data_IF_803848762611
#
_entry.id   IF_803848762611
#
_cell.length_a   1.000
_cell.length_b   1.000
_cell.length_c   1.000
_cell.angle_alpha   90.00
_cell.angle_beta   90.00
_cell.angle_gamma   90.00
#
_symmetry.space_group_name_H-M   'P 1'
#
loop_
_entity.id
_entity.type
_entity.pdbx_description
1 polymer ?
#
# COMPACT_ATOMS: atom_id res chain seq x y z
N UNK A 1 18.20 9.61 28.21
CA UNK A 1 18.38 8.74 27.01
C UNK A 1 17.16 9.19 26.03
N UNK A 2 17.92 9.26 24.53
CA UNK A 2 17.08 9.43 23.62
C UNK A 2 15.50 9.10 23.59
N UNK A 3 14.37 9.65 24.15
CA UNK A 3 12.93 8.78 23.57
C UNK A 3 12.56 8.12 22.72
N UNK A 4 13.67 8.06 21.63
CA UNK A 4 13.29 6.84 20.70
C UNK A 4 13.63 5.45 21.19
N UNK A 5 14.47 5.25 22.03
CA UNK A 5 14.62 3.94 22.55
C UNK A 5 13.70 3.23 23.87
N UNK A 6 12.87 4.35 24.03
CA UNK A 6 11.64 4.09 24.92
C UNK A 6 10.90 3.21 24.60
N UNK A 7 10.42 2.56 25.56
CA UNK A 7 8.92 1.47 24.92
C UNK A 7 7.94 2.43 24.57
N UNK A 8 6.48 1.90 24.07
CA UNK A 8 5.62 2.97 23.39
C UNK A 8 4.27 1.84 23.51
N UNK A 9 3.66 2.46 23.56
CA UNK A 9 2.00 1.18 23.08
C UNK A 9 1.20 1.93 21.86
N UNK A 10 1.42 1.69 21.40
CA UNK A 10 0.65 1.80 19.44
C UNK A 10 -0.62 0.79 19.91
N UNK A 11 -1.59 1.86 20.55
CA UNK A 11 -3.03 1.60 20.51
C UNK A 11 -3.23 -0.27 21.41
N UNK A 12 -3.09 -0.47 22.16
CA UNK A 12 -2.30 -1.71 23.02
C UNK A 12 -1.29 -2.68 22.76
N UNK A 13 -0.63 -2.29 21.22
CA UNK A 13 0.77 -3.11 20.91
C UNK A 13 1.79 -2.47 21.77
N UNK A 14 2.43 -3.51 22.48
CA UNK A 14 3.34 -2.87 23.35
C UNK A 14 4.48 -3.05 22.30
N UNK A 15 5.51 -1.55 22.15
CA UNK A 15 6.44 -1.86 21.32
C UNK A 15 7.86 -1.59 22.01
N UNK A 16 8.86 -2.45 22.03
CA UNK A 16 10.31 -2.06 22.92
C UNK A 16 10.81 -1.10 22.64
N UNK A 17 10.45 0.18 21.71
CA UNK A 17 11.12 1.11 21.38
C UNK A 17 10.39 1.72 20.02
N UNK A 18 10.89 3.65 19.95
CA UNK A 18 10.19 3.89 18.40
C UNK A 18 10.63 3.81 17.15
N UNK A 19 11.73 2.95 17.26
CA UNK A 19 12.27 2.77 15.62
C UNK A 19 10.85 1.84 15.12
N UNK A 20 10.59 2.10 13.64
CA UNK A 20 9.76 1.46 12.98
C UNK A 20 11.36 1.40 11.37
N UNK A 21 10.79 0.17 10.92
CA UNK A 21 11.32 -0.61 9.67
C UNK A 21 10.76 0.27 8.66
N UNK A 22 10.92 0.74 8.08
CA UNK A 22 9.62 0.95 7.07
C UNK A 22 9.56 0.37 5.89
N UNK A 23 8.66 -0.01 5.19
CA UNK A 23 8.17 -0.79 4.08
C UNK A 23 8.84 -0.74 2.35
N UNK A 24 9.82 -1.72 2.18
CA UNK A 24 10.80 -1.53 0.97
C UNK A 24 10.55 -2.83 0.19
N UNK A 25 10.12 -2.63 -1.04
CA UNK A 25 10.16 -3.52 -1.80
C UNK A 25 11.31 -3.72 -2.36
N UNK A 26 11.14 -5.31 -2.43
CA UNK A 26 12.57 -6.57 -2.43
C UNK A 26 12.38 -7.05 -3.75
N UNK A 27 11.45 -7.19 -3.90
CA UNK A 27 11.56 -7.96 -5.39
C UNK A 27 12.58 -9.49 -5.52
N UNK A 28 12.25 -10.24 -4.50
CA UNK A 28 13.78 -11.29 -4.47
C UNK A 28 12.32 -13.00 -3.78
N UNK A 29 10.93 -12.54 -3.73
CA UNK A 29 10.09 -13.63 -4.39
C UNK A 29 9.52 -14.25 -5.45
N UNK A 30 10.13 -15.19 -5.59
CA UNK A 30 10.11 -15.58 -7.27
C UNK A 30 9.12 -16.66 -7.41
N UNK A 31 8.35 -16.88 -6.44
CA UNK A 31 7.27 -17.45 -6.49
C UNK A 31 5.73 -16.95 -6.00
N UNK A 32 6.14 -15.49 -5.53
CA UNK A 32 5.14 -14.90 -4.80
C UNK A 32 4.70 -15.17 -3.30
N UNK A 33 5.36 -16.12 -2.55
CA UNK A 33 5.05 -16.78 -1.12
C UNK A 33 6.35 -17.15 -0.45
N UNK A 34 6.02 -15.98 0.72
CA UNK A 34 7.47 -16.22 1.18
C UNK A 34 8.12 -17.52 1.61
N UNK A 35 9.66 -16.96 1.72
CA UNK A 35 10.64 -18.46 1.95
C UNK A 35 11.25 -18.31 3.31
N UNK A 36 12.24 -19.11 3.85
CA UNK A 36 13.13 -18.93 4.69
C UNK A 36 13.74 -18.31 4.62
N UNK A 37 14.29 -17.26 3.31
CA UNK A 37 15.59 -16.38 3.38
C UNK A 37 14.28 -14.83 3.37
N UNK A 38 13.18 -14.68 3.37
CA UNK A 38 12.28 -13.78 3.70
C UNK A 38 12.12 -13.68 4.92
N UNK A 39 11.80 -14.98 5.95
CA UNK A 39 11.55 -15.08 7.08
C UNK A 39 13.00 -14.42 7.92
N UNK A 40 14.03 -15.21 7.66
CA UNK A 40 15.36 -14.72 7.90
C UNK A 40 15.62 -13.05 7.74
N UNK A 41 15.38 -12.56 6.38
CA UNK A 41 15.48 -10.82 6.41
C UNK A 41 14.81 -9.96 7.80
N UNK A 42 13.78 -10.21 7.86
CA UNK A 42 12.58 -10.05 8.72
C UNK A 42 13.11 -10.02 10.25
N UNK A 43 13.29 -11.35 10.43
CA UNK A 43 13.91 -11.77 11.56
C UNK A 43 15.21 -10.90 12.43
N UNK A 44 15.78 -10.55 11.23
CA UNK A 44 17.45 -9.72 11.65
C UNK A 44 16.78 -8.74 11.79
N UNK A 45 15.83 -7.81 11.23
CA UNK A 45 15.51 -6.35 11.93
C UNK A 45 14.16 -6.31 12.95
N UNK A 46 13.70 -7.98 13.63
CA UNK A 46 13.34 -7.60 15.22
C UNK A 46 13.67 -6.50 15.88
N UNK A 47 14.68 -6.03 16.20
CA UNK A 47 15.34 -5.42 17.28
C UNK A 47 14.42 -3.65 17.04
N UNK A 48 14.02 -3.49 15.85
CA UNK A 48 13.17 -2.51 15.67
C UNK A 48 11.50 -2.54 17.02
N UNK A 49 11.32 -1.30 17.06
CA UNK A 49 10.04 -1.30 17.67
C UNK A 49 9.10 -2.00 16.69
N UNK A 50 8.88 -1.73 15.73
CA UNK A 50 7.78 -2.22 14.21
C UNK A 50 8.71 -2.59 13.23
N UNK A 51 8.17 -3.49 12.79
CA UNK A 51 8.22 -3.64 10.91
C UNK A 51 7.37 -3.35 10.31
N UNK A 52 7.40 -3.03 8.98
CA UNK A 52 6.21 -2.41 8.17
C UNK A 52 6.52 -3.30 6.87
N UNK A 53 6.05 -4.38 6.68
CA UNK A 53 6.59 -5.17 5.77
C UNK A 53 7.11 -4.66 3.57
N UNK A 54 7.84 -5.05 3.30
CA UNK A 54 7.42 -4.48 1.86
C UNK A 54 5.51 -4.54 1.42
N UNK A 55 5.27 -4.10 0.06
CA UNK A 55 3.88 -3.93 -0.40
C UNK A 55 3.16 -5.69 -0.33
N UNK A 56 2.42 -5.53 -0.55
CA UNK A 56 1.77 -6.88 -0.84
C UNK A 56 0.31 -7.12 -1.29
N UNK A 57 0.52 -7.69 -2.52
CA UNK A 57 -0.64 -7.27 -3.48
C UNK A 57 -2.09 -7.67 -2.61
N UNK A 58 -3.08 -7.53 -3.03
CA UNK A 58 -4.39 -7.87 -2.04
C UNK A 58 -5.38 -8.73 -3.63
N UNK A 59 -4.65 -9.09 -4.71
CA UNK A 59 -5.13 -9.72 -5.54
C UNK A 59 -4.01 -9.72 -6.78
N UNK A 60 -4.24 -10.68 -7.51
CA UNK A 60 -3.28 -11.09 -9.05
C UNK A 60 -3.09 -9.66 -9.43
N UNK A 61 -4.57 -9.17 -10.09
CA UNK A 61 -4.44 -7.14 -10.76
C UNK A 61 -4.19 -6.14 -9.62
N UNK A 62 -3.68 -6.48 -8.30
CA UNK A 62 -2.68 -5.67 -7.86
C UNK A 62 -1.64 -5.72 -7.87
N UNK A 63 -0.92 -6.23 -8.18
CA UNK A 63 0.11 -6.84 -8.84
C UNK A 63 1.07 -5.46 -9.67
N UNK A 64 2.26 -4.90 -9.60
CA UNK A 64 3.10 -3.54 -10.05
C UNK A 64 4.36 -4.20 -10.51
N UNK A 65 5.09 -5.31 -9.71
CA UNK A 65 6.17 -5.52 -9.72
C UNK A 65 6.66 -7.23 -9.67
N UNK A 66 7.37 -7.66 -10.55
CA UNK A 66 7.82 -9.17 -10.59
C UNK A 66 8.40 -9.57 -9.04
N UNK A 67 8.08 -10.73 -8.82
CA UNK A 67 8.53 -11.07 -6.98
C UNK A 67 8.34 -10.54 -5.72
N UNK A 68 7.34 -10.02 -6.26
CA UNK A 68 6.84 -10.02 -4.69
C UNK A 68 5.84 -10.64 -4.08
N UNK A 69 6.01 -10.80 -2.95
CA UNK A 69 4.53 -11.61 -2.28
C UNK A 69 3.63 -11.00 -2.06
N UNK A 70 2.43 -12.29 -2.31
CA UNK A 70 1.08 -11.54 -2.27
C UNK A 70 0.81 -11.98 -0.76
N UNK A 71 -0.64 -11.79 -0.45
CA UNK A 71 -1.41 -12.14 0.97
C UNK A 71 -3.21 -11.97 0.21
N UNK A 72 -3.66 -12.98 -0.37
CA UNK A 72 -4.44 -13.03 -1.11
C UNK A 72 -5.20 -14.87 -0.85
N UNK A 73 -4.39 -15.29 -1.17
CA UNK A 73 -4.88 -17.10 -0.86
C UNK A 73 -4.02 -17.63 0.58
N UNK A 74 -3.93 -18.94 1.03
CA UNK A 74 -3.84 -20.07 1.93
C UNK A 74 -2.35 -19.87 1.44
N UNK A 75 -1.60 -20.12 0.52
CA UNK A 75 -0.46 -20.48 -0.05
C UNK A 75 0.36 -19.00 0.71
N UNK A 76 -0.02 -17.80 0.22
CA UNK A 76 0.69 -16.73 1.14
C UNK A 76 0.45 -17.00 2.27
N UNK A 77 -0.33 -17.13 3.02
CA UNK A 77 -0.78 -17.08 4.31
C UNK A 77 0.34 -17.92 4.95
N UNK A 78 0.79 -19.47 4.27
CA UNK A 78 1.59 -20.36 5.12
C UNK A 78 2.88 -19.70 4.73
N UNK A 79 3.42 -19.08 3.79
CA UNK A 79 4.48 -18.39 3.65
C UNK A 79 4.94 -17.37 4.33
N UNK A 80 3.91 -16.23 4.46
CA UNK A 80 4.01 -15.44 6.05
C UNK A 80 4.09 -15.70 7.34
N UNK A 81 3.49 -16.87 7.56
CA UNK A 81 3.81 -17.38 9.21
C UNK A 81 4.76 -17.59 9.14
N UNK A 82 5.80 -18.57 8.63
CA UNK A 82 6.85 -18.33 8.98
C UNK A 82 8.00 -17.25 8.76
N UNK A 83 7.39 -15.87 8.25
CA UNK A 83 7.78 -14.47 8.51
C UNK A 83 7.83 -13.89 9.81
N UNK A 84 6.07 -13.97 10.54
CA UNK A 84 5.66 -13.51 11.49
C UNK A 84 6.14 -14.66 12.91
N UNK A 85 6.52 -15.83 13.02
CA UNK A 85 6.84 -16.52 13.59
C UNK A 85 8.25 -16.53 13.79
N UNK A 86 8.94 -16.45 12.94
CA UNK A 86 10.74 -15.62 13.13
C UNK A 86 11.06 -14.54 13.72
N UNK A 87 10.01 -13.57 13.01
CA UNK A 87 9.90 -12.30 13.65
C UNK A 87 9.62 -12.28 15.61
N UNK A 88 8.51 -12.79 15.92
CA UNK A 88 7.63 -12.90 17.27
C UNK A 88 8.62 -13.67 17.96
N UNK A 89 9.31 -14.97 17.47
CA UNK A 89 10.28 -15.46 18.27
C UNK A 89 11.88 -14.32 19.05
N UNK A 90 11.86 -13.69 17.76
CA UNK A 90 12.87 -12.74 18.67
C UNK A 90 12.30 -11.17 19.23
N UNK A 91 11.04 -11.11 19.56
CA UNK A 91 10.02 -10.29 20.22
C UNK A 91 9.70 -9.33 19.48
N UNK A 92 10.16 -8.92 18.07
CA UNK A 92 9.67 -7.88 17.23
C UNK A 92 8.21 -8.12 16.91
N UNK A 93 7.95 -6.82 16.49
CA UNK A 93 6.23 -7.03 15.94
C UNK A 93 6.34 -6.25 14.33
N UNK A 94 5.32 -6.88 13.77
CA UNK A 94 5.25 -6.50 12.49
C UNK A 94 3.94 -6.74 12.13
N UNK A 95 3.54 -5.63 11.22
CA UNK A 95 2.53 -5.21 10.04
C UNK A 95 3.09 -5.46 8.70
N UNK A 96 1.98 -6.03 8.11
CA UNK A 96 1.38 -6.68 6.59
C UNK A 96 1.02 -5.17 5.96
N UNK A 97 2.28 -4.62 4.92
CA UNK A 97 1.67 -3.80 3.97
C UNK A 97 0.93 -4.23 3.33
N UNK A 98 -0.48 -3.51 2.83
CA UNK A 98 -1.19 -4.31 1.42
C UNK A 98 -1.32 -3.04 0.35
N UNK A 99 -1.32 -3.51 -0.97
CA UNK A 99 -1.38 -2.48 -1.80
C UNK A 99 -2.16 -3.11 -2.45
N UNK A 100 -2.49 -1.90 -4.09
CA UNK A 100 -3.35 -2.15 -5.36
C UNK A 100 -2.61 -1.10 -5.99
N UNK A 101 -2.06 -1.32 -6.89
CA UNK A 101 -0.26 -0.41 -7.46
C UNK A 101 -1.27 0.24 -8.60
N UNK A 102 -2.60 -0.15 -9.01
CA UNK A 102 -3.63 0.75 -9.97
C UNK A 102 -2.87 0.48 -11.38
N UNK A 103 -2.78 1.51 -11.88
CA UNK A 103 -1.61 2.03 -13.13
C UNK A 103 -0.57 1.88 -13.28
N UNK A 104 0.37 1.86 -12.31
CA UNK A 104 1.57 0.98 -11.91
C UNK A 104 2.56 -0.18 -12.10
N UNK A 105 1.47 -0.61 -13.43
CA UNK A 105 1.75 -2.36 -13.78
C UNK A 105 1.88 -2.23 -15.47
N UNK A 106 2.26 -3.10 -15.64
CA UNK A 106 2.38 -3.55 -16.94
C UNK A 106 1.70 -4.78 -17.41
N UNK A 107 1.02 -4.71 -18.40
CA UNK A 107 0.50 -6.39 -19.07
C UNK A 107 0.73 -7.48 -18.84
N UNK A 108 2.48 -8.09 -19.27
CA UNK A 108 2.74 -8.76 -18.81
C UNK A 108 2.90 -9.54 -16.85
N UNK A 109 2.13 -8.53 -16.07
CA UNK A 109 2.25 -8.82 -14.53
C UNK A 109 0.75 -8.99 -14.36
N UNK A 110 0.14 -8.76 -14.85
CA UNK A 110 -1.53 -8.88 -15.65
C UNK A 110 -2.11 -10.34 -15.45
N UNK A 111 -3.09 -10.68 -14.69
CA UNK A 111 -4.30 -11.91 -15.29
C UNK A 111 -4.21 -11.85 -16.80
N UNK A 112 -3.87 -12.90 -17.61
CA UNK A 112 -4.45 -12.92 -18.91
C UNK A 112 -3.95 -11.92 -19.48
N UNK A 113 -2.95 -11.18 -19.26
CA UNK A 113 -1.86 -9.87 -20.08
C UNK A 113 -2.97 -8.90 -20.43
N UNK A 114 -3.76 -8.65 -19.59
CA UNK A 114 -4.89 -7.58 -19.64
C UNK A 114 -4.55 -6.22 -19.33
N UNK A 115 -4.90 -4.91 -19.78
CA UNK A 115 -4.60 -3.85 -19.11
C UNK A 115 -4.72 -3.47 -17.65
N UNK A 116 -3.97 -2.74 -17.06
CA UNK A 116 -3.52 -3.07 -16.00
C UNK A 116 -5.19 -1.68 -15.37
N UNK A 117 -5.68 -1.71 -14.47
CA UNK A 117 -6.58 -0.71 -13.98
C UNK A 117 -6.41 0.11 -12.86
N UNK A 118 -7.50 1.57 -13.15
CA UNK A 118 -7.30 3.07 -12.68
C UNK A 118 -8.46 3.29 -12.39
N UNK A 119 -8.29 4.90 -11.60
CA UNK A 119 -8.94 5.84 -11.48
C UNK A 119 -10.33 5.96 -13.15
N UNK A 120 -9.04 6.57 -14.30
CA UNK A 120 -9.02 6.89 -15.41
C UNK A 120 -7.93 6.03 -16.21
N UNK A 121 -8.19 6.44 -17.73
CA UNK A 121 -7.06 6.14 -18.46
C UNK A 121 -5.76 6.52 -18.75
N UNK A 122 -5.08 7.82 -17.66
CA UNK A 122 -3.94 8.23 -18.06
C UNK A 122 -2.60 7.52 -17.79
N UNK A 123 -1.95 6.74 -18.58
CA UNK A 123 -0.93 6.35 -18.19
C UNK A 123 0.09 7.16 -17.54
N UNK A 124 1.14 6.59 -16.83
CA UNK A 124 2.46 6.39 -16.13
C UNK A 124 3.72 6.41 -17.69
N UNK A 125 3.85 7.48 -18.06
CA UNK A 125 5.34 7.66 -19.17
C UNK A 125 6.85 7.91 -18.84
N UNK A 126 6.65 8.44 -17.95
CA UNK A 126 7.75 8.66 -16.99
C UNK A 126 8.80 8.29 -16.29
N UNK A 127 8.59 6.99 -16.20
CA UNK A 127 8.71 6.06 -15.40
C UNK A 127 8.93 4.51 -15.44
N UNK A 128 9.33 4.40 -14.40
CA UNK A 128 8.87 2.27 -14.89
C UNK A 128 8.51 1.07 -13.58
N UNK A 129 8.31 -0.16 -14.05
CA UNK A 129 8.25 -1.09 -13.05
C UNK A 129 9.21 -2.14 -13.67
N UNK A 130 9.46 -2.44 -12.84
CA UNK A 130 10.05 -4.48 -12.72
C UNK A 130 9.24 -5.55 -13.54
N UNK A 131 8.98 -5.21 -14.46
CA UNK A 131 7.93 -6.76 -15.61
C UNK A 131 9.38 -7.01 -16.42
N UNK A 132 8.06 -7.75 -17.01
CA UNK A 132 8.72 -8.83 -18.93
C UNK A 132 9.07 -7.96 -19.56
N UNK A 133 10.02 -7.89 -19.93
CA UNK A 133 10.44 -7.20 -21.42
C UNK A 133 10.14 -7.45 -22.78
N UNK A 134 9.94 -6.76 -23.85
CA UNK A 134 9.62 -7.87 -24.95
C UNK A 134 10.41 -8.63 -25.24
N UNK A 135 11.60 -8.89 -25.24
CA UNK A 135 12.47 -10.48 -24.81
C UNK A 135 12.03 -11.54 -24.16
N UNK A 136 11.17 -10.97 -22.74
CA UNK A 136 10.46 -12.08 -21.68
C UNK A 136 11.42 -11.96 -20.75
N UNK A 137 12.83 -11.01 -20.71
CA UNK A 137 13.64 -11.26 -19.61
C UNK A 137 12.92 -10.27 -18.61
N UNK A 138 13.38 -10.21 -17.02
CA UNK A 138 13.10 -9.16 -16.11
C UNK A 138 13.85 -7.98 -16.69
N UNK A 139 13.10 -6.48 -16.46
CA UNK A 139 13.39 -5.35 -16.54
C UNK A 139 12.99 -4.78 -16.25
N UNK A 140 12.66 -3.17 -16.21
CA UNK A 140 12.52 -1.99 -16.87
C UNK A 140 11.46 -1.55 -17.31
N UNK A 141 10.26 -1.80 -17.36
CA UNK A 141 9.49 -1.31 -18.56
C UNK A 141 8.63 0.06 -18.69
N UNK A 142 8.57 0.38 -19.36
CA UNK A 142 7.04 1.33 -18.85
C UNK A 142 5.83 0.72 -18.57
N UNK A 143 5.31 1.40 -17.80
CA UNK A 143 3.74 0.85 -17.41
C UNK A 143 2.90 1.07 -18.18
N UNK A 144 1.83 -0.16 -18.65
CA UNK A 144 1.00 0.19 -19.47
C UNK A 144 -0.30 0.81 -19.57
N UNK A 145 -0.99 1.27 -20.87
CA UNK A 145 -2.00 1.87 -20.55
C UNK A 145 -2.86 1.35 -19.69
N UNK A 146 -3.71 1.79 -18.81
CA UNK A 146 -4.68 1.18 -17.97
C UNK A 146 -5.58 2.20 -18.68
N UNK A 147 -6.63 1.05 -18.48
CA UNK A 147 -8.47 1.05 -18.29
C UNK A 147 -8.65 1.88 -16.88
N UNK A 148 -9.78 2.58 -17.00
CA UNK A 148 -10.49 2.67 -15.70
C UNK A 148 -11.46 1.68 -15.17
N UNK A 149 -11.88 1.59 -14.30
CA UNK A 149 -12.50 0.78 -13.16
C UNK A 149 -13.94 1.23 -13.30
N UNK A 150 -14.41 -0.07 -13.61
CA UNK A 150 -16.01 0.19 -13.40
C UNK A 150 -16.56 0.24 -11.98
N UNK A 151 -17.65 1.18 -11.56
CA UNK A 151 -17.93 1.12 -10.25
C UNK A 151 -18.24 0.09 -9.23
N UNK A 152 -18.24 -1.29 -9.69
CA UNK A 152 -18.88 -2.15 -8.83
C UNK A 152 -17.27 -2.84 -8.93
N UNK A 153 -15.88 -2.61 -9.76
CA UNK A 153 -15.10 -3.72 -9.64
C UNK A 153 -14.37 -2.38 -8.16
N UNK A 154 -14.57 -1.02 -8.41
CA UNK A 154 -14.10 -0.83 -7.15
C UNK A 154 -14.24 -1.15 -5.34
N UNK A 155 -15.84 -1.51 -5.68
CA UNK A 155 -16.15 -2.16 -4.85
C UNK A 155 -15.59 -3.41 -4.16
N UNK A 156 -15.03 -4.17 -5.38
CA UNK A 156 -14.50 -5.01 -5.51
C UNK A 156 -13.10 -5.62 -4.92
N UNK A 157 -12.41 -4.39 -4.98
CA UNK A 157 -11.05 -3.84 -4.79
C UNK A 157 -10.93 -3.83 -2.90
N UNK A 158 -11.81 -3.10 -2.53
CA UNK A 158 -12.07 -2.72 -1.27
C UNK A 158 -12.75 -4.26 -0.45
N UNK A 159 -13.03 -4.81 -1.16
CA UNK A 159 -13.34 -6.19 -0.39
C UNK A 159 -11.80 -6.93 -0.66
N UNK A 160 -11.59 -6.99 -1.69
CA UNK A 160 -10.12 -7.75 -2.05
C UNK A 160 -9.22 -7.15 -0.73
N UNK A 161 -9.23 -5.80 0.18
CA UNK A 161 -8.09 -5.23 0.76
C UNK A 161 -8.76 -5.51 2.56
N UNK A 162 -10.10 -5.64 2.44
CA UNK A 162 -10.46 -6.61 3.68
C UNK A 162 -10.27 -8.23 3.87
N UNK A 163 -10.65 -8.69 3.01
CA UNK A 163 -9.97 -10.05 2.51
C UNK A 163 -8.28 -10.29 2.76
N UNK A 164 -7.49 -9.44 2.25
CA UNK A 164 -6.22 -9.25 2.93
C UNK A 164 -5.63 -9.43 3.87
N UNK A 165 -6.65 -8.39 4.71
CA UNK A 165 -6.28 -8.14 5.84
C UNK A 165 -6.94 -9.46 6.87
N UNK A 166 -7.91 -9.79 6.81
CA UNK A 166 -8.10 -10.92 7.59
C UNK A 166 -7.03 -12.18 7.37
N UNK A 167 -6.44 -12.79 6.07
CA UNK A 167 -5.51 -13.46 6.07
C UNK A 167 -4.06 -12.93 6.51
N UNK A 168 -3.62 -12.12 6.64
CA UNK A 168 -2.35 -11.24 7.20
C UNK A 168 -2.22 -11.70 8.79
N UNK A 169 -3.98 -11.07 9.35
CA UNK A 169 -3.69 -11.73 10.62
C UNK A 169 -3.74 -13.22 10.50
N UNK A 170 -4.49 -13.99 10.06
CA UNK A 170 -4.41 -15.41 10.08
C UNK A 170 -2.63 -15.97 10.02
N UNK A 171 -2.22 -15.14 9.06
CA UNK A 171 -0.71 -15.17 9.10
C UNK A 171 -0.22 -14.85 10.53
N UNK A 172 -0.35 -14.34 11.21
CA UNK A 172 0.00 -14.01 12.62
C UNK A 172 0.69 -12.60 12.39
N UNK A 173 -0.03 -11.87 11.49
CA UNK A 173 0.74 -10.58 11.61
C UNK A 173 -0.04 -9.65 12.90
N UNK A 174 0.80 -8.49 13.53
CA UNK A 174 0.40 -7.87 14.51
C UNK A 174 -0.62 -6.58 14.16
N UNK A 175 -0.83 -6.65 12.64
CA UNK A 175 -1.76 -5.67 11.77
C UNK A 175 -1.68 -5.77 10.51
N UNK A 176 -2.00 -4.43 9.93
CA UNK A 176 -2.08 -4.20 8.86
C UNK A 176 -1.46 -2.37 8.31
N UNK A 177 -0.60 -2.12 7.17
CA UNK A 177 -0.81 -0.82 6.97
C UNK A 177 -1.36 -0.66 5.77
N UNK A 178 -2.55 -0.02 5.09
CA UNK A 178 -3.22 0.28 4.29
C UNK A 178 -2.25 1.32 3.29
N UNK A 179 -1.84 0.97 2.16
CA UNK A 179 -1.07 1.59 0.84
C UNK A 179 -1.56 2.51 0.42
N UNK A 180 -1.72 3.64 1.08
CA UNK A 180 -2.58 4.88 0.14
C UNK A 180 -1.65 6.37 -0.21
N UNK A 181 -0.32 6.02 -0.90
CA UNK A 181 0.78 6.83 -1.07
C UNK A 181 1.12 6.28 -2.39
N UNK A 182 2.36 6.92 -2.73
CA UNK A 182 3.45 6.47 -3.74
C UNK A 182 2.80 6.85 -5.21
N UNK A 183 1.59 6.82 -5.68
CA UNK A 183 0.65 7.24 -6.66
C UNK A 183 0.37 6.00 -7.06
N UNK A 184 0.11 5.22 -6.22
CA UNK A 184 -0.73 3.67 -6.21
C UNK A 184 -2.50 4.19 -5.91
N UNK A 185 -2.83 3.47 -6.18
CA UNK A 185 -4.31 2.90 -6.68
C UNK A 185 -5.60 4.24 -5.80
N UNK A 186 -4.66 4.60 -4.57
CA UNK A 186 -5.80 5.29 -3.95
C UNK A 186 -5.58 6.75 -3.96
N UNK A 187 -4.08 6.85 -4.56
CA UNK A 187 -3.09 8.39 -5.01
C UNK A 187 -4.36 9.32 -6.15
N UNK A 188 -4.35 8.02 -6.99
CA UNK A 188 -4.78 8.07 -8.37
C UNK A 188 -6.49 8.44 -8.28
N UNK A 189 -7.17 7.41 -7.40
CA UNK A 189 -8.20 7.96 -7.10
C UNK A 189 -8.60 9.64 -6.58
N UNK A 190 -7.55 10.04 -5.79
CA UNK A 190 -7.41 11.33 -5.14
C UNK A 190 -7.24 12.59 -5.96
N UNK A 191 -6.58 12.14 -6.89
CA UNK A 191 -5.87 13.25 -7.76
C UNK A 191 -7.07 13.59 -8.99
N UNK A 192 -7.18 14.46 -9.13
CA UNK A 192 -8.45 15.48 -9.82
C UNK A 192 -7.79 15.12 -11.35
N UNK A 193 -6.38 14.93 -11.49
CA UNK A 193 -5.93 14.98 -12.74
C UNK A 193 -5.83 13.55 -13.49
N UNK A 194 -6.06 12.79 -12.45
CA UNK A 194 -6.12 10.93 -12.98
C UNK A 194 -7.85 10.45 -12.96
N UNK A 195 -8.32 11.27 -12.03
CA UNK A 195 -9.72 10.49 -11.95
C UNK A 195 -10.30 10.98 -12.79
N UNK A 196 -10.82 10.92 -14.28
CA UNK A 196 -11.86 11.76 -14.67
C UNK A 196 -13.33 11.39 -14.43
N UNK A 197 -13.93 10.44 -13.48
CA UNK A 197 -15.30 9.57 -13.49
C UNK A 197 -15.90 10.05 -12.91
N UNK A 198 -17.43 10.32 -13.78
CA UNK A 198 -18.32 11.05 -13.02
C UNK A 198 -19.34 10.13 -11.76
N UNK A 199 -19.15 9.08 -11.64
CA UNK A 199 -19.68 8.20 -10.52
C UNK A 199 -19.26 8.89 -9.30
N UNK A 200 -19.74 8.07 -8.44
CA UNK A 200 -19.57 8.04 -7.06
C UNK A 200 -18.13 8.02 -6.46
N UNK A 201 -17.54 7.84 -6.93
CA UNK A 201 -15.86 7.80 -6.68
C UNK A 201 -15.17 9.23 -7.48
N UNK A 202 -15.59 9.98 -8.26
CA UNK A 202 -15.28 11.18 -8.94
C UNK A 202 -15.59 12.58 -8.73
N UNK A 203 -15.15 13.22 -9.38
CA UNK A 203 -15.59 14.64 -9.50
C UNK A 203 -15.22 15.61 -8.11
N UNK A 204 -16.17 15.41 -6.57
CA UNK A 204 -15.33 16.33 -5.96
C UNK A 204 -14.79 16.01 -5.12
N UNK A 205 -14.04 16.59 -3.53
CA UNK A 205 -13.56 15.98 -2.69
C UNK A 205 -13.70 15.34 -2.29
N UNK A 206 -15.07 14.87 -1.73
CA UNK A 206 -15.59 13.90 -0.98
C UNK A 206 -15.65 12.37 -1.49
N UNK A 207 -16.25 12.49 -2.98
CA UNK A 207 -16.40 11.42 -3.91
C UNK A 207 -14.81 10.86 -4.15
N UNK A 208 -13.84 11.64 -4.65
CA UNK A 208 -12.47 11.10 -4.94
C UNK A 208 -11.77 10.47 -3.47
N UNK A 209 -12.16 11.02 -2.61
CA UNK A 209 -11.65 10.02 -1.00
C UNK A 209 -12.20 8.93 -0.78
N UNK A 210 -13.55 8.61 -1.52
CA UNK A 210 -14.65 8.02 -1.13
C UNK A 210 -14.45 6.41 -1.10
N UNK A 211 -13.18 5.45 -1.75
CA UNK A 211 -12.76 4.35 -2.47
C UNK A 211 -11.65 4.22 -1.02
N UNK A 212 -11.02 5.30 -0.72
CA UNK A 212 -10.03 5.00 0.54
C UNK A 212 -10.55 4.87 1.82
N UNK A 213 -11.77 5.59 1.94
CA UNK A 213 -12.36 5.48 3.09
C UNK A 213 -13.00 4.40 3.55
N UNK A 214 -14.11 3.92 2.26
CA UNK A 214 -14.72 2.95 2.53
C UNK A 214 -13.38 1.39 2.27
N UNK A 215 -12.48 1.61 2.29
CA UNK A 215 -11.25 0.54 2.20
C UNK A 215 -11.10 0.64 3.46
N UNK A 216 -10.60 1.46 3.94
CA UNK A 216 -10.10 1.76 5.40
C UNK A 216 -11.09 1.27 6.46
N UNK A 217 -12.79 1.78 6.42
CA UNK A 217 -13.95 1.08 7.35
C UNK A 217 -13.97 -0.34 7.12
N UNK A 218 -14.20 -1.32 5.79
CA UNK A 218 -13.69 -2.60 5.67
C UNK A 218 -13.01 -3.21 6.00
N UNK A 219 -11.30 -2.72 6.09
CA UNK A 219 -10.14 -3.76 6.62
C UNK A 219 -10.70 -3.26 8.38
N UNK A 220 -11.18 -2.15 8.82
CA UNK A 220 -11.11 -1.90 10.39
C UNK A 220 -12.30 -2.88 10.91
N UNK A 221 -13.25 -3.09 9.99
CA UNK A 221 -14.60 -3.94 9.87
C UNK A 221 -13.97 -6.02 10.33
N UNK A 222 -13.35 -5.54 9.49
CA UNK A 222 -12.31 -6.80 9.65
C UNK A 222 -11.43 -7.38 10.56
N UNK A 223 -10.71 -6.43 11.13
CA UNK A 223 -9.49 -6.50 11.77
C UNK A 223 -9.70 -5.86 13.09
N UNK A 224 -10.26 -5.13 13.26
CA UNK A 224 -10.57 -3.77 13.93
C UNK A 224 -9.85 -2.94 14.02
N UNK A 225 -10.04 -1.96 14.57
CA UNK A 225 -9.65 -0.22 14.04
C UNK A 225 -7.96 -0.30 14.61
N UNK A 226 -7.69 -1.00 16.08
CA UNK A 226 -6.55 -1.18 15.89
C UNK A 226 -4.99 -1.67 16.24
N UNK A 227 -5.85 -2.42 14.79
CA UNK A 227 -4.65 -2.97 14.13
C UNK A 227 -4.53 -2.48 12.57
N UNK A 228 -5.09 -1.26 12.06
CA UNK A 228 -5.10 -1.21 10.92
C UNK A 228 -4.77 0.57 11.15
N UNK A 229 -3.23 0.51 10.31
CA UNK A 229 -3.09 2.31 9.73
C UNK A 229 -2.99 2.42 8.56
N UNK A 230 -2.62 3.64 7.78
CA UNK A 230 -2.87 3.85 6.47
C UNK A 230 -0.92 4.91 6.17
N UNK A 231 -0.86 4.49 5.22
CA UNK A 231 0.69 5.39 4.57
C UNK A 231 0.10 6.37 3.79
N UNK A 232 0.51 7.84 4.26
CA UNK A 232 -0.11 8.74 2.90
C UNK A 232 1.25 9.26 2.41
N UNK A 233 0.86 9.85 1.20
CA UNK A 233 2.32 10.97 0.52
C UNK A 233 1.26 12.07 -0.23
N UNK A 234 1.52 13.07 1.13
CA UNK A 234 1.11 14.59 1.02
C UNK A 234 1.59 15.31 0.21
N UNK A 235 1.26 15.67 -1.11
CA UNK A 235 2.18 16.34 -2.07
C UNK A 235 3.36 15.89 -2.83
N UNK A 236 3.44 14.23 -2.95
CA UNK A 236 3.98 13.70 -3.35
C UNK A 236 3.99 13.73 -4.94
N UNK A 237 4.93 13.82 -5.50
CA UNK A 237 5.54 13.65 -7.21
C UNK A 237 6.06 12.72 -7.89
N UNK A 238 5.71 11.40 -7.68
CA UNK A 238 6.53 10.40 -7.77
C UNK A 238 5.01 9.07 -8.97
N UNK A 239 6.07 9.22 -9.96
CA UNK A 239 5.11 8.06 -10.77
C UNK A 239 4.13 8.76 -11.88
N UNK A 240 4.46 10.18 -12.04
CA UNK A 240 3.80 10.95 -12.82
C UNK A 240 2.36 11.61 -11.75
N UNK A 241 2.66 11.38 -10.63
CA UNK A 241 1.62 12.48 -10.35
C UNK A 241 2.00 13.45 -10.64
N UNK A 242 1.22 14.65 -10.69
CA UNK A 242 1.17 15.84 -10.61
C UNK A 242 0.34 17.07 -10.23
N UNK A 243 0.63 18.09 -9.60
CA UNK A 243 -0.16 18.86 -8.69
C UNK A 243 -1.70 18.98 -9.48
N UNK A 244 -2.79 19.10 -8.54
CA UNK A 244 -4.11 18.84 -9.09
C UNK A 244 -4.87 20.05 -8.37
N UNK A 245 -6.01 20.61 -8.89
CA UNK A 245 -6.84 21.47 -7.99
C UNK A 245 -7.63 20.93 -6.91
N UNK A 246 -7.58 21.69 -5.99
CA UNK A 246 -7.94 21.62 -4.68
C UNK A 246 -6.92 19.98 -3.88
N UNK A 247 -5.57 20.01 -4.30
CA UNK A 247 -5.21 19.46 -3.74
C UNK A 247 -5.06 19.44 -2.45
N UNK A 248 -4.39 20.57 -1.68
CA UNK A 248 -4.82 21.09 0.11
C UNK A 248 -5.95 20.96 1.00
N UNK A 249 -7.31 21.30 -0.08
CA UNK A 249 -8.65 20.68 0.70
C UNK A 249 -9.02 19.11 0.27
N UNK A 250 -8.63 18.13 -0.56
CA UNK A 250 -8.07 16.69 -0.50
C UNK A 250 -7.64 16.55 0.37
N UNK A 251 -6.18 16.85 0.74
CA UNK A 251 -5.59 16.40 2.36
C UNK A 251 -6.67 16.29 3.75
N UNK A 252 -6.53 18.37 3.43
CA UNK A 252 -7.46 18.55 4.68
C UNK A 252 -8.57 17.29 5.15
N UNK A 253 -9.55 17.43 4.25
CA UNK A 253 -10.31 16.56 4.20
C UNK A 253 -10.14 15.45 4.30
N UNK A 254 -9.11 14.49 4.12
CA UNK A 254 -8.48 13.12 4.33
C UNK A 254 -8.07 13.31 5.62
N UNK A 255 -7.34 14.00 6.68
CA UNK A 255 -6.61 13.98 7.62
C UNK A 255 -8.09 14.23 8.61
N UNK A 256 -9.27 15.02 8.55
CA UNK A 256 -10.32 15.17 9.16
C UNK A 256 -10.85 13.64 9.45
N UNK A 257 -10.91 13.30 8.38
CA UNK A 257 -11.53 11.48 8.08
C UNK A 257 -10.83 10.94 8.88
N UNK A 258 -9.90 10.90 8.79
CA UNK A 258 -8.87 9.67 9.25
C UNK A 258 -8.86 10.35 11.03
N UNK A 259 -9.17 11.46 11.28
CA UNK A 259 -8.93 11.59 13.25
C UNK A 259 -10.38 10.88 13.73
N UNK A 260 -10.80 10.94 12.81
CA UNK A 260 -12.66 10.33 13.41
C UNK A 260 -12.42 8.86 13.60
N UNK A 261 -11.49 8.20 12.84
CA UNK A 261 -11.12 6.37 13.22
C UNK A 261 -9.96 6.35 14.51
N UNK A 262 -10.28 5.56 14.94
CA UNK A 262 -9.30 5.11 16.08
C UNK A 262 -8.20 4.24 15.83
N UNK A 263 -7.44 4.42 13.95
CA UNK A 263 -6.57 3.75 13.86
C UNK A 263 -5.27 3.31 14.49
N UNK A 264 -4.56 2.03 14.19
CA UNK A 264 -3.11 2.21 14.94
C UNK A 264 -2.40 3.37 15.04
N UNK A 265 -2.29 3.74 13.64
CA UNK A 265 -0.87 5.35 13.33
C UNK A 265 -1.39 5.25 11.74
N UNK A 266 -0.76 6.84 11.72
CA UNK A 266 -1.39 7.00 10.29
C UNK A 266 0.52 7.39 10.06
N UNK A 267 0.98 6.94 8.61
CA UNK A 267 2.36 6.78 8.55
C UNK A 267 2.65 8.36 7.34
N UNK A 268 3.03 9.26 7.37
CA UNK A 268 3.82 10.26 6.58
C UNK A 268 4.79 9.67 5.76
N UNK A 269 4.75 9.83 4.45
CA UNK A 269 5.61 9.66 3.59
C UNK A 269 6.56 11.22 2.82
N UNK A 270 7.33 11.62 3.27
CA UNK A 270 7.61 13.16 2.83
C UNK A 270 8.73 13.02 1.95
N UNK A 271 8.55 13.23 0.49
CA UNK A 271 9.66 13.18 -0.62
C UNK A 271 9.98 14.09 -1.28
N UNK A 272 11.04 15.49 -0.54
CA UNK A 272 11.74 16.05 -0.80
C UNK A 272 12.12 16.48 -2.11
N UNK A 273 12.92 15.22 -2.30
CA UNK A 273 14.42 14.60 -3.04
C UNK A 273 13.29 14.74 -4.53
N UNK A 274 12.26 14.05 -4.75
CA UNK A 274 10.99 13.88 -5.54
C UNK A 274 10.67 14.88 -6.17
N UNK A 275 9.97 16.01 -5.46
CA UNK A 275 9.15 16.97 -5.86
C UNK A 275 9.87 17.86 -6.46
N UNK A 276 9.31 18.03 -8.14
CA UNK A 276 9.80 19.45 -8.71
C UNK A 276 8.79 20.53 -8.69
N UNK A 277 8.38 20.53 -7.31
CA UNK A 277 7.78 21.76 -6.48
C UNK A 277 8.10 22.16 -5.55
N UNK A 278 8.22 22.87 -4.61
CA UNK A 278 8.52 23.65 -3.51
C UNK A 278 6.92 23.00 -2.50
N UNK A 279 7.08 22.29 -1.50
CA UNK A 279 5.71 22.04 -0.52
C UNK A 279 4.95 23.86 -0.41
N UNK A 280 4.01 23.41 -0.04
CA UNK A 280 2.93 24.65 -0.02
C UNK A 280 3.67 25.08 1.83
N UNK A 281 3.93 26.40 2.01
CA UNK A 281 4.10 26.97 3.35
C UNK A 281 3.25 26.74 4.22
N UNK A 282 3.06 25.76 5.17
CA UNK A 282 1.97 25.31 6.17
C UNK A 282 2.44 25.77 7.92
#
# INVERSE_FOLDING_TARGET
MSKLFTPYNLSGLALKNRVVMAPMTRTRTMNDVPDEVVALYYAQRASAGLLITEGMPVSEEGRGYLYTPGIYNDEHVQGWRKVTQAVHAKGGRIFAQLWHVGRMSHVSLQPGHIAPVSAGTVQAVNTTVFALTESGEPGPVVPSQPRALETHEVKRITADFAHSARLAMEAGFDGVEIMAANGFIFDQFLSSELNTRTDEYGGSVENRQRFLLETIDAVAEAVGNSHVAVRLSPFGRIYDLAPYEGEDQTWSAITDALGQRELAYVHLYYQPVYTKAPLPEG
#
